data_IF_922853408415
#
_entry.id   IF_922853408415
#
_cell.length_a   1.000
_cell.length_b   1.000
_cell.length_c   1.000
_cell.angle_alpha   90.00
_cell.angle_beta   90.00
_cell.angle_gamma   90.00
#
_symmetry.space_group_name_H-M   'P 1'
#
loop_
_entity.id
_entity.type
_entity.pdbx_description
1 polymer ?
#
# COMPACT_ATOMS: atom_id res chain seq x y z
N UNK A 1 -13.92 -10.76 -8.21
CA UNK A 1 -13.34 -10.19 -7.36
C UNK A 1 -11.63 -10.56 -7.33
N UNK A 2 -10.67 -9.45 -8.33
CA UNK A 2 -9.39 -9.98 -8.14
C UNK A 2 -8.13 -9.22 -6.89
N UNK A 3 -8.12 -9.95 -5.87
CA UNK A 3 -7.82 -9.29 -4.48
C UNK A 3 -8.53 -9.73 -3.36
N UNK A 4 -7.80 -9.82 -1.99
CA UNK A 4 -8.67 -10.01 -0.95
C UNK A 4 -8.33 -9.33 0.07
N UNK A 5 -7.98 -8.05 -0.13
CA UNK A 5 -7.18 -7.04 1.47
C UNK A 5 -8.70 -6.00 1.34
N UNK A 6 -8.89 -4.86 2.15
CA UNK A 6 -9.80 -4.35 2.14
C UNK A 6 -10.98 -3.78 1.74
N UNK A 7 -10.44 -3.67 0.22
CA UNK A 7 -11.15 -3.12 -0.70
C UNK A 7 -11.85 -4.32 -1.81
N UNK A 8 -11.32 -5.20 -1.82
CA UNK A 8 -11.58 -6.76 -2.40
C UNK A 8 -12.83 -7.44 -1.04
N UNK A 9 -12.55 -7.34 -0.16
CA UNK A 9 -13.41 -7.82 0.91
C UNK A 9 -14.86 -7.05 0.86
N UNK A 10 -14.92 -5.79 1.15
CA UNK A 10 -15.99 -4.55 0.52
C UNK A 10 -16.78 -4.87 -0.58
N UNK A 11 -15.83 -4.87 -1.52
CA UNK A 11 -16.38 -5.62 -2.99
C UNK A 11 -17.34 -6.66 -3.31
N UNK A 12 -16.70 -7.48 -2.33
CA UNK A 12 -17.33 -9.21 -2.50
C UNK A 12 -18.87 -8.90 -1.71
N UNK A 13 -18.51 -8.14 -0.64
CA UNK A 13 -19.73 -8.30 0.17
C UNK A 13 -21.34 -7.30 -0.04
N UNK A 14 -20.52 -6.33 -1.00
CA UNK A 14 -22.08 -5.34 -1.34
C UNK A 14 -21.94 -6.27 -2.46
N UNK A 15 -21.41 -6.77 -3.41
CA UNK A 15 -21.71 -7.81 -4.34
C UNK A 15 -22.50 -8.80 -4.09
N UNK A 16 -22.42 -9.16 -2.93
CA UNK A 16 -23.61 -10.39 -2.61
C UNK A 16 -25.14 -10.04 -2.02
N UNK A 17 -24.58 -8.53 -1.06
CA UNK A 17 -25.47 -8.76 -0.62
C UNK A 17 -26.43 -7.56 -2.02
N UNK A 18 -26.07 -7.48 -3.19
CA UNK A 18 -26.91 -6.99 -4.00
C UNK A 18 -27.62 -8.47 -4.91
N UNK A 19 -26.98 -9.53 -4.73
CA UNK A 19 -27.56 -10.73 -5.30
C UNK A 19 -26.96 -11.68 -6.52
N UNK A 20 -25.24 -10.85 -6.42
CA UNK A 20 -24.47 -11.13 -7.52
C UNK A 20 -24.05 -12.39 -7.12
N UNK A 21 -23.68 -13.49 -8.18
CA UNK A 21 -22.89 -14.70 -7.47
C UNK A 21 -21.42 -14.09 -7.36
N UNK A 22 -20.87 -14.14 -6.50
CA UNK A 22 -19.58 -13.39 -6.44
C UNK A 22 -18.40 -14.38 -6.17
N UNK A 23 -16.95 -14.52 -6.65
CA UNK A 23 -16.27 -14.88 -6.60
C UNK A 23 -15.02 -13.92 -6.10
N UNK A 24 -14.10 -14.48 -4.81
CA UNK A 24 -12.94 -13.51 -4.71
C UNK A 24 -11.63 -14.72 -4.72
N UNK A 25 -10.63 -13.91 -5.70
CA UNK A 25 -9.37 -14.72 -5.60
C UNK A 25 -8.46 -13.87 -5.51
N UNK A 26 -7.64 -14.61 -4.31
CA UNK A 26 -6.62 -13.55 -3.55
C UNK A 26 -5.28 -14.18 -3.40
N UNK A 27 -3.85 -13.99 -3.73
CA UNK A 27 -2.68 -14.47 -3.33
C UNK A 27 -2.54 -14.76 -1.60
N UNK A 28 -3.45 -13.64 -0.68
CA UNK A 28 -3.41 -13.48 0.32
C UNK A 28 -4.42 -12.95 1.08
N UNK A 29 -5.50 -13.36 1.47
CA UNK A 29 -6.40 -12.70 2.01
C UNK A 29 -5.88 -11.61 3.23
N UNK A 30 -6.55 -10.58 3.60
CA UNK A 30 -6.62 -9.24 4.22
C UNK A 30 -5.07 -8.57 3.80
N UNK A 31 -4.63 -9.23 1.89
CA UNK A 31 -3.58 -8.44 1.64
C UNK A 31 -2.64 -7.41 2.62
N UNK A 32 -2.13 -6.70 2.07
CA UNK A 32 -0.98 -5.34 3.23
C UNK A 32 -1.76 -5.15 4.45
N UNK A 33 -3.01 -5.26 4.69
CA UNK A 33 -3.08 -5.23 6.47
C UNK A 33 -2.40 -6.20 6.90
N UNK A 34 -2.36 -7.12 6.38
CA UNK A 34 -1.56 -8.18 7.74
C UNK A 34 -0.51 -7.97 7.85
N UNK A 35 0.45 -6.72 7.37
CA UNK A 35 2.13 -6.41 7.28
C UNK A 35 1.92 -5.15 8.34
N UNK A 36 0.83 -5.11 9.07
CA UNK A 36 0.58 -3.69 9.90
C UNK A 36 0.49 -4.07 11.41
N UNK A 37 1.44 -3.17 12.04
CA UNK A 37 1.71 -4.04 13.50
C UNK A 37 0.33 -3.20 14.33
N UNK A 38 -0.05 -2.07 14.22
CA UNK A 38 -0.98 -1.03 14.75
C UNK A 38 -1.91 -0.47 14.25
N UNK A 39 -3.51 -0.60 14.17
CA UNK A 39 -4.22 0.01 13.80
C UNK A 39 -4.60 1.30 13.90
N UNK A 40 -4.73 2.55 14.49
CA UNK A 40 -6.07 3.24 15.06
C UNK A 40 -6.61 4.18 14.46
N UNK A 41 -6.54 4.24 13.23
CA UNK A 41 -7.30 5.14 12.25
C UNK A 41 -8.54 4.24 11.17
N UNK A 42 -8.94 3.18 11.23
CA UNK A 42 -9.86 2.16 10.77
C UNK A 42 -11.12 2.91 11.83
N UNK A 43 -12.07 3.69 11.50
CA UNK A 43 -13.33 4.15 11.82
C UNK A 43 -13.95 3.17 12.66
N UNK A 44 -14.32 3.23 13.65
CA UNK A 44 -15.30 2.29 14.44
C UNK A 44 -14.64 1.53 15.25
N UNK A 45 -13.20 1.02 15.31
CA UNK A 45 -12.26 0.25 15.63
C UNK A 45 -11.24 1.39 16.45
N UNK A 46 -11.25 1.62 17.94
CA UNK A 46 -10.02 2.02 18.62
C UNK A 46 -8.83 1.85 18.35
N UNK A 47 -8.20 0.40 18.30
CA UNK A 47 -7.10 -0.28 17.91
C UNK A 47 -7.68 -1.45 17.67
N UNK A 48 -6.53 -1.91 16.62
CA UNK A 48 -6.15 -3.33 16.13
C UNK A 48 -5.02 -3.94 15.66
N UNK A 49 -4.76 -4.85 15.37
CA UNK A 49 -3.50 -5.33 15.25
C UNK A 49 -3.85 -5.55 13.50
N UNK A 50 -3.30 -5.89 12.59
CA UNK A 50 -3.13 -6.01 11.05
C UNK A 50 -3.68 -7.51 10.82
N UNK A 51 -3.57 -8.01 11.51
CA UNK A 51 -3.50 -10.04 11.14
C UNK A 51 -5.05 -9.94 12.19
N UNK A 52 -5.75 -9.32 12.76
CA UNK A 52 -6.58 -9.22 13.48
C UNK A 52 -8.27 -8.65 12.62
N UNK A 53 -7.36 -7.39 12.07
CA UNK A 53 -8.31 -6.58 11.09
C UNK A 53 -8.54 -7.90 10.03
N UNK A 54 -7.50 -8.33 9.11
CA UNK A 54 -7.79 -9.15 8.29
C UNK A 54 -8.35 -10.37 8.24
N UNK A 55 -8.43 -10.78 9.50
CA UNK A 55 -8.95 -12.12 9.97
C UNK A 55 -10.89 -11.42 10.45
N UNK A 56 -11.06 -10.25 10.67
CA UNK A 56 -12.23 -9.90 10.81
C UNK A 56 -13.24 -9.50 9.59
N UNK A 57 -11.99 -9.27 8.35
CA UNK A 57 -12.82 -8.68 6.90
C UNK A 57 -12.91 -10.25 6.66
N UNK A 58 -12.01 -11.49 6.77
CA UNK A 58 -12.36 -12.59 5.98
C UNK A 58 -13.60 -13.16 6.89
N UNK A 59 -13.73 -13.19 7.86
CA UNK A 59 -15.24 -13.58 8.70
C UNK A 59 -15.82 -13.03 7.80
N UNK A 60 -16.49 -11.54 8.02
CA UNK A 60 -17.26 -10.67 7.25
C UNK A 60 -17.86 -11.00 5.67
N UNK A 61 -16.50 -11.70 4.86
CA UNK A 61 -16.78 -11.99 3.69
C UNK A 61 -17.76 -13.66 3.86
N UNK A 62 -17.15 -14.11 4.58
CA UNK A 62 -17.41 -15.63 5.20
C UNK A 62 -18.90 -15.84 5.31
N UNK A 63 -19.65 -14.84 5.81
CA UNK A 63 -21.01 -14.20 6.36
C UNK A 63 -22.39 -14.56 4.90
N UNK A 64 -21.38 -14.38 3.77
CA UNK A 64 -22.45 -13.87 2.95
C UNK A 64 -22.07 -15.57 1.15
N UNK A 65 -22.85 -15.68 0.58
CA UNK A 65 -22.48 -16.86 -0.13
C UNK A 65 -21.28 -16.45 -1.51
N UNK A 66 -19.97 -16.19 -0.64
CA UNK A 66 -19.37 -15.99 -1.51
C UNK A 66 -17.56 -17.30 -1.93
N UNK A 67 -17.70 -17.62 -3.16
CA UNK A 67 -16.33 -18.63 -3.18
C UNK A 67 -15.05 -17.84 -3.36
N UNK A 68 -14.45 -18.37 -2.02
CA UNK A 68 -12.67 -17.77 -1.41
C UNK A 68 -11.55 -18.82 -1.90
N UNK A 69 -11.67 -18.05 -3.27
CA UNK A 69 -9.98 -18.98 -3.58
C UNK A 69 -8.64 -18.18 -2.80
N UNK A 70 -8.48 -18.57 -2.38
CA UNK A 70 -7.15 -18.33 -1.26
C UNK A 70 -5.95 -19.05 -2.44
N UNK A 71 -4.61 -18.31 -2.59
CA UNK A 71 -3.26 -18.97 -3.09
C UNK A 71 -3.35 -18.85 -4.44
N UNK A 72 -4.16 -17.62 -4.99
CA UNK A 72 -4.19 -17.51 -6.76
C UNK A 72 -3.76 -15.81 -6.83
N UNK A 73 -2.53 -16.17 -7.12
CA UNK A 73 -1.78 -14.65 -8.07
C UNK A 73 -2.54 -14.67 -9.20
N UNK A 74 -3.67 -13.62 -9.84
CA UNK A 74 -3.68 -13.57 -11.21
C UNK A 74 -2.54 -13.23 -11.68
N UNK A 75 -2.35 -13.37 -13.30
CA UNK A 75 -1.21 -13.19 -14.20
C UNK A 75 -1.80 -12.63 -15.57
N UNK A 76 -3.25 -12.68 -15.71
CA UNK A 76 -3.25 -12.47 -17.11
C UNK A 76 -4.83 -12.02 -17.02
N UNK A 77 -5.75 -10.97 -17.75
CA UNK A 77 -7.08 -10.98 -18.19
C UNK A 77 -6.72 -10.71 -19.33
N UNK A 78 -7.93 -11.22 -20.02
CA UNK A 78 -8.76 -11.58 -21.09
C UNK A 78 -10.24 -10.45 -21.46
N UNK A 79 -10.27 -9.48 -21.82
CA UNK A 79 -11.79 -8.52 -21.76
C UNK A 79 -12.67 -9.27 -23.02
N UNK A 80 -13.59 -9.38 -22.22
CA UNK A 80 -14.92 -9.93 -23.48
C UNK A 80 -14.30 -9.16 -24.58
N UNK A 81 -14.78 -10.20 -25.62
CA UNK A 81 -14.70 -9.61 -26.91
C UNK A 81 -16.01 -8.98 -27.50
N UNK A 82 -17.13 -9.58 -26.88
CA UNK A 82 -18.35 -8.42 -27.08
C UNK A 82 -19.09 -7.72 -25.98
N UNK A 83 -20.23 -7.10 -26.03
CA UNK A 83 -21.04 -6.60 -24.78
C UNK A 83 -21.64 -7.74 -24.59
N UNK A 84 -22.16 -8.22 -23.66
CA UNK A 84 -22.53 -8.89 -22.70
C UNK A 84 -21.28 -10.55 -22.53
N UNK A 85 -20.45 -10.41 -23.45
CA UNK A 85 -19.16 -11.46 -22.88
C UNK A 85 -18.99 -11.79 -21.48
N UNK A 86 -17.97 -13.25 -21.54
CA UNK A 86 -17.21 -12.94 -20.13
C UNK A 86 -15.76 -12.50 -20.50
N UNK A 87 -15.38 -11.84 -19.34
CA UNK A 87 -13.78 -11.66 -19.13
C UNK A 87 -13.18 -12.58 -18.59
N UNK A 88 -12.08 -13.55 -18.98
CA UNK A 88 -11.47 -14.02 -18.31
C UNK A 88 -10.41 -13.80 -17.28
N UNK A 89 -10.63 -14.16 -16.00
CA UNK A 89 -8.70 -14.16 -15.50
C UNK A 89 -7.82 -15.56 -15.31
N UNK A 90 -6.69 -15.50 -15.41
CA UNK A 90 -5.71 -16.65 -15.60
C UNK A 90 -5.20 -16.38 -14.05
N UNK A 91 -4.51 -17.42 -13.34
CA UNK A 91 -4.15 -17.16 -12.18
C UNK A 91 -2.59 -18.35 -12.59
N UNK A 92 -1.86 -18.32 -11.97
CA UNK A 92 -0.06 -19.00 -11.62
C UNK A 92 -0.56 -20.63 -11.67
N UNK A 93 -1.19 -20.72 -10.65
CA UNK A 93 -2.29 -21.66 -10.99
C UNK A 93 -2.44 -22.76 -11.83
N UNK A 94 -2.53 -21.83 -12.90
CA UNK A 94 -3.13 -22.41 -14.62
C UNK A 94 -4.51 -22.10 -14.48
N UNK A 95 -5.29 -21.96 -13.15
CA UNK A 95 -6.63 -22.08 -13.43
C UNK A 95 -7.39 -20.78 -13.62
N UNK A 96 -8.28 -20.75 -14.40
CA UNK A 96 -8.72 -19.16 -15.20
C UNK A 96 -10.47 -19.63 -14.52
N UNK A 97 -10.99 -18.26 -14.53
CA UNK A 97 -12.37 -17.64 -13.62
C UNK A 97 -12.92 -16.83 -15.36
N UNK A 98 -13.86 -17.07 -15.33
CA UNK A 98 -14.83 -16.58 -16.41
C UNK A 98 -15.75 -15.58 -15.23
N UNK A 99 -16.32 -14.30 -15.80
CA UNK A 99 -17.06 -12.98 -15.13
C UNK A 99 -17.60 -12.28 -16.07
N UNK A 100 -18.93 -12.11 -15.55
CA UNK A 100 -19.59 -10.39 -16.58
C UNK A 100 -18.98 -9.78 -16.05
N UNK A 101 -18.69 -9.29 -14.46
CA UNK A 101 -18.11 -8.18 -14.48
C UNK A 101 -16.75 -8.88 -14.22
N UNK A 102 -15.32 -7.68 -13.85
CA UNK A 102 -14.01 -7.70 -13.14
C UNK A 102 -14.17 -6.72 -12.09
N UNK A 103 -13.53 -6.79 -11.15
CA UNK A 103 -13.02 -5.87 -9.87
C UNK A 103 -11.70 -6.51 -9.40
N UNK A 104 -10.62 -5.26 -10.05
CA UNK A 104 -9.59 -5.60 -9.84
C UNK A 104 -9.20 -4.87 -7.98
N UNK A 105 -8.71 -5.36 -7.41
CA UNK A 105 -8.21 -4.81 -5.74
C UNK A 105 -7.10 -5.52 -5.52
N UNK A 106 -6.21 -5.54 -6.63
CA UNK A 106 -5.16 -6.58 -6.08
C UNK A 106 -3.94 -5.51 -4.99
N UNK A 107 -4.17 -4.33 -4.89
CA UNK A 107 -3.69 -3.38 -4.41
C UNK A 107 -2.48 -3.13 -4.28
N UNK A 108 -1.15 -2.40 -3.46
CA UNK A 108 0.12 -2.19 -3.79
C UNK A 108 1.28 -2.88 -2.85
N UNK A 109 2.38 -2.72 -3.20
CA UNK A 109 3.28 -3.09 -2.31
C UNK A 109 4.38 -1.64 -1.98
N UNK A 110 4.88 -2.19 -0.73
CA UNK A 110 5.95 -1.08 -0.47
C UNK A 110 7.23 -0.55 -1.21
N UNK A 111 7.58 -0.09 -1.49
CA UNK A 111 9.16 -0.37 -2.28
C UNK A 111 9.73 -0.34 -1.50
N UNK A 112 10.78 -1.55 -0.78
CA UNK A 112 11.74 -1.62 0.22
C UNK A 112 13.31 -1.06 -0.48
N UNK A 113 14.15 -1.01 0.64
CA UNK A 113 15.30 -0.13 -0.01
C UNK A 113 16.69 -1.62 0.19
N UNK A 114 15.54 -2.68 0.73
CA UNK A 114 17.15 -4.38 0.00
C UNK A 114 18.30 -4.06 0.37
N UNK A 115 17.86 -3.52 2.00
CA UNK A 115 19.59 -3.65 2.17
C UNK A 115 19.65 -4.72 3.78
N UNK A 116 20.77 -4.83 4.15
CA UNK A 116 20.58 -6.14 5.02
C UNK A 116 20.25 -5.21 6.37
N UNK A 117 19.74 -6.02 6.90
CA UNK A 117 18.52 -5.87 8.75
C UNK A 117 17.25 -5.50 8.52
N UNK A 118 17.13 -4.83 6.91
CA UNK A 118 15.48 -4.06 6.62
C UNK A 118 14.12 -5.10 6.85
N UNK A 119 14.64 -6.57 6.35
CA UNK A 119 13.82 -7.16 6.63
C UNK A 119 13.72 -7.81 7.78
N UNK A 120 14.94 -8.30 8.47
CA UNK A 120 14.66 -8.72 10.25
C UNK A 120 14.15 -7.51 11.23
N UNK A 121 14.23 -6.63 10.70
CA UNK A 121 13.30 -5.29 11.76
C UNK A 121 12.37 -4.56 11.16
N UNK A 122 11.73 -5.27 10.17
CA UNK A 122 10.12 -5.00 9.85
C UNK A 122 9.31 -5.46 11.20
N UNK A 123 8.75 -4.34 11.41
CA UNK A 123 7.62 -4.42 12.14
C UNK A 123 8.18 -4.22 13.59
N UNK A 124 9.59 -3.90 13.37
CA UNK A 124 10.42 -3.59 14.90
C UNK A 124 11.34 -2.75 14.66
N UNK A 125 10.99 -1.86 14.54
CA UNK A 125 11.32 -0.51 14.35
C UNK A 125 11.92 0.02 12.81
N UNK A 126 11.76 -0.66 11.77
CA UNK A 126 11.22 -0.55 9.97
C UNK A 126 9.74 -0.61 10.11
N UNK A 127 9.71 0.31 9.21
CA UNK A 127 7.79 0.94 9.20
C UNK A 127 7.92 1.33 7.76
N UNK A 128 6.41 1.63 7.25
CA UNK A 128 6.19 1.59 5.86
C UNK A 128 5.06 2.75 5.90
N UNK A 129 4.32 2.69 7.03
CA UNK A 129 3.19 3.19 7.06
C UNK A 129 3.42 4.68 8.05
N UNK A 130 3.91 5.89 7.84
CA UNK A 130 3.76 6.88 9.25
C UNK A 130 2.47 7.38 9.95
N UNK A 131 1.32 7.17 8.83
CA UNK A 131 0.15 7.38 9.70
C UNK A 131 -0.06 6.39 10.61
N UNK A 132 0.34 5.75 10.21
CA UNK A 132 0.08 4.10 10.70
C UNK A 132 0.82 3.65 11.72
N UNK A 133 1.90 3.92 12.16
CA UNK A 133 2.72 3.48 13.17
C UNK A 133 3.95 4.25 13.57
N UNK A 134 3.23 5.76 13.29
CA UNK A 134 3.86 6.88 13.65
C UNK A 134 4.05 7.64 15.09
N UNK A 135 2.71 7.01 15.81
CA UNK A 135 2.24 6.97 16.90
C UNK A 135 3.23 6.24 18.09
N UNK A 136 3.41 4.82 17.65
CA UNK A 136 4.36 4.29 18.65
C UNK A 136 6.21 5.09 18.71
N UNK A 137 5.95 5.70 17.77
CA UNK A 137 7.24 6.54 17.91
C UNK A 137 7.43 7.72 18.92
N UNK A 138 6.53 8.26 19.36
CA UNK A 138 6.06 9.26 20.16
C UNK A 138 8.15 9.98 21.11
N UNK A 139 8.25 10.77 20.84
CA UNK A 139 9.52 11.12 21.53
C UNK A 139 10.68 10.46 21.14
N UNK A 140 10.90 9.80 20.14
CA UNK A 140 12.13 8.65 19.81
C UNK A 140 12.66 9.58 18.36
N UNK A 141 13.92 9.04 18.12
CA UNK A 141 14.61 9.67 17.18
C UNK A 141 13.90 8.73 16.31
N UNK A 142 13.64 9.10 14.41
CA UNK A 142 13.61 8.19 13.87
C UNK A 142 14.14 8.57 12.34
N UNK A 143 14.08 7.96 11.59
CA UNK A 143 14.58 8.06 10.24
C UNK A 143 13.66 8.14 9.14
N UNK A 144 13.46 9.24 8.10
CA UNK A 144 12.67 9.09 6.68
C UNK A 144 13.37 8.72 5.49
N UNK A 145 13.21 7.77 4.81
CA UNK A 145 13.94 7.31 3.64
C UNK A 145 13.11 8.32 2.60
N UNK A 146 13.48 8.73 1.55
CA UNK A 146 12.96 9.50 0.71
C UNK A 146 12.51 10.85 0.43
N UNK A 147 12.66 11.64 -0.42
CA UNK A 147 12.64 13.05 -0.25
C UNK A 147 11.81 13.46 -1.41
N UNK A 148 10.79 12.47 -1.66
CA UNK A 148 9.82 12.90 -2.61
C UNK A 148 8.86 13.62 -1.82
N UNK A 149 7.64 13.77 -2.23
CA UNK A 149 6.26 13.88 -1.38
C UNK A 149 5.76 13.33 -0.17
N UNK A 150 5.63 12.24 -0.56
CA UNK A 150 5.80 11.24 0.44
C UNK A 150 6.38 11.75 1.82
N UNK A 151 8.36 11.66 1.39
CA UNK A 151 8.88 11.46 2.44
C UNK A 151 8.98 12.55 3.44
N UNK A 152 8.50 13.74 2.54
CA UNK A 152 8.77 15.06 2.74
C UNK A 152 7.27 15.14 3.76
N UNK A 153 6.55 14.99 3.45
CA UNK A 153 4.93 14.94 4.44
C UNK A 153 5.06 14.21 5.44
N UNK A 154 5.45 12.71 5.39
CA UNK A 154 6.14 11.50 5.96
C UNK A 154 6.82 12.16 7.37
N UNK A 155 8.19 13.16 7.25
CA UNK A 155 8.79 13.59 8.06
C UNK A 155 8.23 14.97 8.53
N UNK A 156 7.24 15.62 8.08
CA UNK A 156 6.42 16.56 8.57
C UNK A 156 5.38 16.42 9.63
N UNK A 157 4.72 15.15 9.43
CA UNK A 157 3.88 14.42 10.13
C UNK A 157 4.12 13.67 11.86
N UNK A 158 5.78 13.03 11.54
CA UNK A 158 6.56 12.91 12.52
C UNK A 158 7.05 13.88 12.98
N UNK A 159 7.48 14.80 12.60
CA UNK A 159 8.11 15.72 13.69
C UNK A 159 7.64 16.40 14.68
N UNK A 160 5.98 16.57 14.32
CA UNK A 160 4.95 17.01 15.39
C UNK A 160 4.93 15.85 16.52
N UNK A 161 5.89 14.26 16.25
CA UNK A 161 5.48 13.52 17.54
C UNK A 161 6.44 12.77 18.07
N UNK A 162 7.37 12.49 17.24
CA UNK A 162 8.96 12.22 17.64
C UNK A 162 9.95 13.20 18.37
N UNK A 163 10.76 12.78 18.94
CA UNK A 163 11.67 14.15 19.24
C UNK A 163 13.17 14.12 18.05
N UNK A 164 13.35 13.63 17.05
CA UNK A 164 13.96 14.26 15.94
C UNK A 164 13.56 13.36 14.90
N UNK A 165 13.76 14.04 13.66
CA UNK A 165 13.72 12.94 12.29
C UNK A 165 14.69 13.80 11.54
N UNK A 166 15.50 12.46 11.01
CA UNK A 166 16.24 12.29 9.79
C UNK A 166 15.88 12.28 8.93
N UNK A 167 15.86 13.17 7.90
CA UNK A 167 15.39 12.97 6.67
C UNK A 167 16.21 12.63 5.61
N UNK A 168 16.29 11.09 4.93
CA UNK A 168 17.97 11.03 3.77
C UNK A 168 17.36 10.50 2.87
N UNK A 169 17.83 11.22 1.97
CA UNK A 169 17.78 11.45 0.33
C UNK A 169 19.19 10.87 -0.43
N UNK A 170 18.93 9.91 -1.23
CA UNK A 170 19.35 9.25 -2.17
C UNK A 170 19.96 10.47 -3.09
N UNK A 171 19.04 11.29 -3.81
CA UNK A 171 19.73 12.27 -4.84
C UNK A 171 20.35 14.15 -4.44
N UNK A 172 21.02 14.61 -4.74
CA UNK A 172 21.32 16.09 -4.44
C UNK A 172 20.39 17.07 -3.55
N UNK A 173 19.42 16.75 -4.35
CA UNK A 173 17.93 17.66 -3.56
C UNK A 173 16.97 16.54 -3.62
N UNK A 174 16.18 17.55 -2.83
CA UNK A 174 14.74 16.94 -2.34
C UNK A 174 13.94 17.26 -3.53
N UNK A 175 12.88 16.15 -4.22
CA UNK A 175 12.11 16.19 -5.13
C UNK A 175 10.79 16.30 -4.71
N UNK A 176 10.20 16.91 -3.40
CA UNK A 176 9.22 17.12 -2.90
C UNK A 176 8.65 18.53 -3.51
N UNK A 177 7.71 19.04 -3.50
CA UNK A 177 7.15 20.70 -3.95
C UNK A 177 7.96 21.71 -2.93
N UNK A 178 7.61 22.45 -3.31
CA UNK A 178 8.77 23.78 -2.96
C UNK A 178 8.27 24.11 -1.02
N UNK A 179 6.60 23.91 -1.61
CA UNK A 179 5.59 24.48 -0.63
C UNK A 179 6.38 23.21 0.95
N UNK A 180 6.19 22.12 0.56
CA UNK A 180 6.84 20.83 2.00
C UNK A 180 8.13 21.20 2.23
N UNK A 181 9.00 21.43 0.66
CA UNK A 181 10.05 21.81 1.41
C UNK A 181 10.49 23.00 2.20
N UNK A 182 9.72 23.83 2.68
CA UNK A 182 9.53 25.50 2.75
C UNK A 182 8.95 24.95 4.39
N UNK A 183 8.10 24.45 4.77
CA UNK A 183 7.72 23.41 6.16
C UNK A 183 8.76 22.86 6.72
N UNK A 184 8.79 21.85 6.19
CA UNK A 184 10.16 21.14 6.33
C UNK A 184 11.59 21.91 7.18
N UNK A 185 11.80 22.68 6.27
CA UNK A 185 12.92 23.50 6.62
C UNK A 185 12.33 24.18 7.68
N UNK A 186 11.31 24.49 8.17
CA UNK A 186 11.13 25.50 9.29
C UNK A 186 11.40 25.17 10.62
N UNK A 187 11.07 23.00 10.90
CA UNK A 187 11.08 22.51 11.59
C UNK A 187 12.51 22.54 12.73
N UNK A 188 12.64 22.66 13.82
CA UNK A 188 13.92 22.81 14.24
C UNK A 188 14.27 21.44 14.80
N UNK A 189 13.79 20.35 14.69
CA UNK A 189 13.99 18.67 15.31
C UNK A 189 13.70 17.76 13.97
N UNK A 190 14.04 18.68 12.92
CA UNK A 190 14.17 17.48 11.23
C UNK A 190 16.25 17.82 10.66
N UNK A 191 16.78 16.97 10.77
CA UNK A 191 18.06 17.22 10.05
C UNK A 191 17.62 16.32 8.41
N UNK A 192 18.43 16.88 7.40
CA UNK A 192 18.15 16.59 5.91
C UNK A 192 19.63 16.23 5.38
N UNK A 193 19.89 14.95 4.94
CA UNK A 193 20.73 14.77 4.28
C UNK A 193 20.78 14.17 3.75
N UNK A 194 21.37 14.84 2.44
CA UNK A 194 21.25 14.48 0.78
C UNK A 194 22.14 13.41 0.09
N UNK A 195 22.30 13.22 -0.75
CA UNK A 195 23.05 12.12 -1.86
C UNK A 195 23.72 11.43 -0.83
N UNK A 196 23.10 10.80 0.12
CA UNK A 196 23.12 9.59 1.09
C UNK A 196 22.20 8.16 0.50
N UNK A 197 22.80 7.39 0.37
CA UNK A 197 22.59 5.88 0.19
C UNK A 197 22.71 5.31 1.61
N UNK A 198 21.02 4.97 2.15
CA UNK A 198 21.52 3.65 2.86
C UNK A 198 21.62 2.13 2.61
N UNK A 199 22.63 2.06 3.16
CA UNK A 199 23.69 0.75 3.38
C UNK A 199 22.78 -0.89 4.22
N UNK A 200 22.55 0.08 5.74
CA UNK A 200 22.37 -1.73 6.40
C UNK A 200 21.19 -0.81 7.48
N UNK A 201 20.63 -1.50 8.12
CA UNK A 201 20.09 -1.50 8.92
C UNK A 201 20.61 -2.25 10.35
N UNK A 202 20.53 -1.66 11.44
CA UNK A 202 21.52 -2.14 12.76
C UNK A 202 20.07 -2.33 13.90
N UNK A 203 20.57 -3.31 14.62
CA UNK A 203 19.69 -3.42 16.12
C UNK A 203 20.06 -4.67 17.02
N UNK A 204 19.65 -4.65 17.74
CA UNK A 204 19.59 -5.66 18.98
C UNK A 204 19.05 -7.15 18.89
N UNK A 205 18.55 -7.09 17.51
CA UNK A 205 17.59 -8.53 17.26
C UNK A 205 15.94 -8.61 17.82
N UNK A 206 16.09 -7.75 18.88
CA UNK A 206 14.96 -7.03 19.01
C UNK A 206 14.48 -5.72 18.26
N UNK A 207 15.03 -4.75 18.26
CA UNK A 207 14.28 -3.79 17.75
C UNK A 207 16.08 -2.98 16.90
N UNK A 208 15.18 -2.25 16.07
CA UNK A 208 16.26 -1.14 15.55
C UNK A 208 17.11 -0.29 16.45
N UNK A 209 17.82 -0.35 16.69
CA UNK A 209 19.09 1.08 17.01
C UNK A 209 20.11 2.00 16.35
N UNK A 210 20.12 1.84 14.93
CA UNK A 210 20.88 2.59 14.21
C UNK A 210 20.66 2.25 12.76
N UNK A 211 21.07 3.45 11.98
CA UNK A 211 21.30 3.43 10.44
C UNK A 211 22.32 3.61 9.68
N UNK A 212 22.79 2.71 8.82
CA UNK A 212 24.12 3.13 7.85
C UNK A 212 23.98 3.75 6.85
N UNK A 213 24.00 5.13 6.47
CA UNK A 213 24.40 5.50 5.29
C UNK A 213 25.71 5.61 4.41
N UNK A 214 26.07 5.43 3.58
CA UNK A 214 26.78 6.42 2.35
C UNK A 214 26.93 7.30 1.76
N UNK A 215 27.65 8.19 2.02
CA UNK A 215 28.39 9.91 1.10
C UNK A 215 28.28 9.48 0.10
N UNK A 216 27.47 9.66 -1.35
CA UNK A 216 27.58 9.33 -2.36
C UNK A 216 28.52 10.43 -2.50
N UNK A 217 28.91 11.39 -2.49
CA UNK A 217 30.09 12.14 -2.65
C UNK A 217 31.60 11.89 -2.17
N UNK A 218 31.87 11.22 -1.42
CA UNK A 218 32.75 10.95 -0.32
C UNK A 218 32.89 9.45 -0.18
N UNK A 219 32.44 9.12 -0.50
CA UNK A 219 32.05 7.34 -0.61
C UNK A 219 32.32 6.93 1.44
N UNK A 220 31.95 7.65 1.88
CA UNK A 220 32.00 7.70 3.33
C UNK A 220 31.15 6.98 4.17
N UNK A 221 30.90 6.16 5.35
CA UNK A 221 30.09 5.58 5.45
C UNK A 221 29.88 6.36 7.14
N UNK A 222 28.94 6.28 7.57
CA UNK A 222 28.13 7.40 8.26
C UNK A 222 26.61 6.02 9.27
N UNK A 223 26.65 6.42 10.24
CA UNK A 223 26.13 5.87 11.84
C UNK A 223 24.90 6.85 11.95
N UNK A 224 24.12 6.82 12.19
CA UNK A 224 22.56 7.50 12.34
C UNK A 224 22.01 6.56 13.45
N UNK A 225 22.18 6.75 14.85
CA UNK A 225 21.80 6.24 16.10
C UNK A 225 19.96 6.92 15.89
N UNK A 226 19.03 5.62 16.22
CA UNK A 226 18.22 6.03 16.08
C UNK A 226 16.95 4.83 16.40
N UNK A 227 15.78 4.87 16.73
CA UNK A 227 14.83 3.73 16.77
C UNK A 227 13.66 3.34 15.89
N UNK A 228 13.43 3.90 14.91
CA UNK A 228 12.47 3.67 13.92
C UNK A 228 12.86 4.17 12.45
N UNK A 229 12.59 3.81 11.68
CA UNK A 229 12.91 3.97 10.19
C UNK A 229 12.02 4.31 9.27
N UNK A 230 11.43 4.79 8.44
CA UNK A 230 10.26 4.96 8.00
C UNK A 230 10.67 4.93 6.14
N UNK A 231 10.34 3.92 5.87
CA UNK A 231 10.89 3.70 4.23
C UNK A 231 9.73 4.61 3.79
N UNK A 232 9.74 5.51 2.53
CA UNK A 232 9.10 6.56 1.94
C UNK A 232 9.71 6.48 0.05
N UNK A 233 10.08 5.45 0.35
CA UNK A 233 10.51 5.43 -1.31
C UNK A 233 9.61 4.94 -2.70
N UNK A 234 8.56 5.47 -2.28
CA UNK A 234 7.30 4.81 -3.17
C UNK A 234 6.25 3.59 -2.93
N UNK A 235 5.54 3.57 -3.44
CA UNK A 235 4.82 1.84 -3.81
C UNK A 235 4.55 1.67 -5.11
N UNK A 236 4.35 0.41 -5.21
CA UNK A 236 4.31 -0.50 -6.62
C UNK A 236 2.84 -0.94 -7.02
N UNK A 237 2.43 -0.06 -7.56
CA UNK A 237 0.54 -1.19 -7.44
C UNK A 237 0.99 -2.26 -8.10
N UNK A 238 0.44 -3.36 -8.02
CA UNK A 238 0.00 -4.91 -8.20
C UNK A 238 -0.56 -4.98 -9.37
N UNK A 239 0.04 -4.16 -10.42
CA UNK A 239 -0.85 -4.36 -11.78
C UNK A 239 0.19 -4.40 -13.38
N UNK A 240 1.07 -4.79 -13.06
CA UNK A 240 2.11 -5.47 -13.54
C UNK A 240 1.92 -6.29 -15.17
N UNK A 241 1.25 -7.13 -14.32
CA UNK A 241 0.36 -8.03 -15.22
C UNK A 241 -1.48 -7.44 -16.43
N UNK A 242 -1.21 -6.59 -16.00
CA UNK A 242 -2.19 -5.99 -16.80
C UNK A 242 -1.72 -4.62 -17.62
N UNK A 243 -0.72 -4.83 -17.88
CA UNK A 243 -0.03 -3.99 -19.01
C UNK A 243 -0.50 -4.02 -20.58
N UNK A 244 -0.49 -3.15 -21.18
CA UNK A 244 -1.44 -3.11 -22.26
C UNK A 244 -2.93 -3.73 -22.27
N UNK A 245 -3.41 -4.11 -21.19
CA UNK A 245 -5.15 -5.00 -20.90
C UNK A 245 -5.89 -3.13 -21.05
N UNK A 246 -5.44 -2.54 -19.26
CA UNK A 246 -5.98 -1.38 -18.65
C UNK A 246 -5.20 -0.33 -18.97
N UNK A 247 -5.62 1.17 -18.78
CA UNK A 247 -4.92 2.08 -18.55
C UNK A 247 -4.32 2.36 -17.54
N UNK A 248 -2.85 2.72 -17.08
CA UNK A 248 -1.92 2.73 -16.54
C UNK A 248 -2.13 4.14 -16.54
N UNK A 249 -1.50 5.15 -15.10
CA UNK A 249 -0.82 5.95 -14.85
C UNK A 249 0.73 5.34 -15.41
N UNK A 250 1.65 6.66 -15.69
CA UNK A 250 3.12 6.63 -15.71
C UNK A 250 3.98 5.85 -14.47
N UNK A 251 2.80 5.93 -13.59
CA UNK A 251 3.61 4.93 -11.61
C UNK A 251 3.03 3.67 -11.55
N UNK A 252 1.99 3.25 -12.82
CA UNK A 252 1.85 1.80 -12.62
C UNK A 252 0.23 1.86 -11.95
N UNK A 253 -0.38 2.50 -11.48
CA UNK A 253 -1.44 2.60 -11.06
C UNK A 253 -2.72 2.81 -12.14
N UNK A 254 -3.93 1.76 -11.84
CA UNK A 254 -4.83 1.67 -12.92
C UNK A 254 -5.59 3.06 -13.00
N UNK A 255 -5.80 3.33 -14.33
CA UNK A 255 -6.74 4.40 -13.85
C UNK A 255 -8.49 4.50 -13.99
N UNK A 256 -9.20 5.21 -12.90
CA UNK A 256 -9.95 4.89 -12.62
C UNK A 256 -11.14 5.92 -12.98
N UNK A 257 -12.28 5.98 -13.38
CA UNK A 257 -13.78 6.93 -13.13
C UNK A 257 -14.15 7.08 -11.30
N UNK A 258 -14.83 7.91 -11.64
CA UNK A 258 -15.68 8.33 -10.34
C UNK A 258 -16.15 7.35 -10.03
N UNK A 259 -16.53 6.40 -10.55
CA UNK A 259 -17.63 5.46 -10.27
C UNK A 259 -16.43 3.82 -9.97
N UNK A 260 -15.11 3.89 -10.46
CA UNK A 260 -14.73 2.84 -10.05
C UNK A 260 -14.17 2.36 -11.25
N UNK A 261 -14.92 2.49 -12.52
CA UNK A 261 -14.78 1.90 -14.40
C UNK A 261 -13.78 2.37 -14.62
N UNK A 262 -12.93 1.30 -15.36
CA UNK A 262 -11.65 1.08 -16.06
C UNK A 262 -12.02 2.47 -17.83
N UNK A 263 -11.08 2.19 -18.60
CA UNK A 263 -11.29 2.35 -19.81
C UNK A 263 -12.27 0.91 -20.73
N UNK A 264 -12.17 0.10 -19.87
CA UNK A 264 -12.88 -1.09 -20.38
C UNK A 264 -13.95 -1.79 -19.27
N UNK A 265 -15.35 -1.73 -20.72
CA UNK A 265 -16.34 -1.79 -19.69
C UNK A 265 -16.80 -2.98 -19.09
N UNK A 266 -17.32 -3.47 -18.49
CA UNK A 266 -17.42 -4.56 -17.27
C UNK A 266 -16.24 -4.62 -16.37
N UNK A 267 -15.38 -3.75 -16.72
CA UNK A 267 -13.63 -3.93 -15.27
C UNK A 267 -13.65 -2.84 -14.63
N UNK A 268 -13.92 -3.23 -13.45
CA UNK A 268 -13.98 -1.90 -12.02
C UNK A 268 -12.60 -1.76 -11.51
N UNK A 269 -12.00 -0.96 -11.37
CA UNK A 269 -10.94 -1.17 -9.84
C UNK A 269 -10.93 -0.68 -8.90
N UNK A 270 -10.51 -1.00 -7.65
CA UNK A 270 -10.54 0.05 -6.16
C UNK A 270 -9.58 -0.40 -5.73
N UNK A 271 -9.49 0.56 -4.52
CA UNK A 271 -7.94 0.35 -3.43
C UNK A 271 -7.04 0.88 -3.92
N UNK A 272 -5.66 0.81 -3.13
CA UNK A 272 -4.32 0.95 -3.52
C UNK A 272 -3.05 0.75 -5.24
N UNK A 273 -4.54 -0.09 -5.64
CA UNK A 273 -3.66 -0.54 -7.12
C UNK A 273 -4.30 0.72 -8.21
N UNK A 274 -5.74 1.42 -7.79
CA UNK A 274 -5.71 2.38 -8.57
C UNK A 274 -4.98 4.03 -8.40
N UNK A 275 -5.67 5.03 -9.23
CA UNK A 275 -5.39 6.41 -8.47
C UNK A 275 -5.91 7.43 -8.30
N UNK A 276 -6.20 6.55 -6.99
CA UNK A 276 -7.61 6.62 -5.66
C UNK A 276 -6.37 7.43 -5.26
N UNK A 277 -6.32 8.86 -4.55
CA UNK A 277 -5.63 9.36 -3.34
C UNK A 277 -5.87 8.49 -2.50
N UNK A 278 -4.79 8.79 -1.51
CA UNK A 278 -4.98 8.69 -0.49
C UNK A 278 -5.24 7.20 -0.30
N UNK A 279 -3.59 6.50 0.24
CA UNK A 279 -3.93 4.93 0.35
C UNK A 279 -4.13 4.45 1.57
N UNK A 280 -5.64 4.10 1.89
CA UNK A 280 -5.68 3.46 3.68
C UNK A 280 -7.01 2.93 3.52
N UNK A 281 -6.99 2.23 4.41
CA UNK A 281 -7.90 0.94 4.34
C UNK A 281 -9.19 1.65 4.27
N UNK A 282 -9.29 2.50 4.85
CA UNK A 282 -11.42 2.99 5.17
C UNK A 282 -11.43 3.42 3.72
N UNK A 283 -10.74 4.05 2.80
CA UNK A 283 -10.59 4.55 1.66
C UNK A 283 -10.62 3.50 0.35
N UNK A 284 -9.84 2.52 0.66
CA UNK A 284 -10.25 1.00 0.01
C UNK A 284 -11.34 0.12 0.07
N UNK A 285 -11.93 0.39 1.63
CA UNK A 285 -12.76 -0.71 1.85
C UNK A 285 -14.24 0.54 0.96
N UNK A 286 -14.24 1.84 0.85
CA UNK A 286 -15.74 2.54 0.33
C UNK A 286 -14.87 2.68 -0.97
N UNK A 287 -13.91 2.49 -1.68
CA UNK A 287 -13.90 2.08 -3.06
C UNK A 287 -14.08 0.74 -3.64
N UNK A 288 -14.20 -0.46 -2.73
CA UNK A 288 -14.09 -1.67 -2.94
C UNK A 288 -15.98 -1.58 -2.92
N UNK A 289 -16.54 -0.87 -2.49
CA UNK A 289 -18.17 -0.83 -2.30
C UNK A 289 -18.52 -0.56 -2.93
N UNK A 290 -18.10 1.22 -3.80
CA UNK A 290 -18.51 2.03 -4.79
C UNK A 290 -18.43 1.23 -6.02
N UNK A 291 -16.93 0.49 -6.46
CA UNK A 291 -16.86 -0.60 -7.54
C UNK A 291 -17.96 -1.48 -7.97
N UNK A 292 -18.03 -2.15 -6.48
CA UNK A 292 -19.24 -3.42 -6.93
C UNK A 292 -20.54 -2.95 -7.04
N UNK A 293 -20.82 -1.76 -6.69
CA UNK A 293 -22.32 -1.16 -6.68
C UNK A 293 -22.03 -0.56 -8.00
N UNK A 294 -21.20 -0.08 -9.05
CA UNK A 294 -21.19 0.15 -10.44
C UNK A 294 -21.07 -1.06 -11.25
N UNK A 295 -20.92 -1.65 -10.44
CA UNK A 295 -20.94 -2.94 -11.36
C UNK A 295 -21.84 -3.87 -11.60
N UNK A 296 -22.64 -3.78 -10.28
CA UNK A 296 -24.07 -4.12 -10.51
C UNK A 296 -24.95 -3.23 -11.22
N UNK A 297 -24.69 -2.28 -11.44
CA UNK A 297 -25.69 -0.92 -12.58
C UNK A 297 -25.13 -1.63 -14.00
N UNK A 298 -24.08 -1.84 -14.35
CA UNK A 298 -23.44 -2.39 -15.57
C UNK A 298 -24.28 -3.50 -16.06
#
# INVERSE_FOLDING_TARGET
VVGGGPAGSAAAIYAARKGIRTGVAAERLGGQVLDTMSIENFISVQETEGPKLARALEEHVKQYDVDIMNLQRATALVPASHAGGLHEVTFESGATLKAKTVILSTGARWREMNVPGEQEYRGKGVAYCPHCDGPLFKGKRVAVIGGGNSGVEAAIDLAGIVAHVTLIEFDSQLRADAVLQNKLNSLGNVTIIKSALTTEVLGDGQKVSALVYKDRNSDELHTVELEGIFVQIGLLPNSDWLKGVVELSPRGEIIVDAKGGTNIPGIFAAGDVTTVPYKQIVIAVGEGAKASLSAFDH
#
